data_IF_578926646819
#
_entry.id   IF_578926646819
#
_cell.length_a   1.000
_cell.length_b   1.000
_cell.length_c   1.000
_cell.angle_alpha   90.00
_cell.angle_beta   90.00
_cell.angle_gamma   90.00
#
_symmetry.space_group_name_H-M   'P 1'
#
loop_
_entity.id
_entity.type
_entity.pdbx_description
1 polymer ?
#
# COMPACT_ATOMS: atom_id res chain seq x y z
N UNK A 1 -0.76 -11.71 12.02
CA UNK A 1 -1.77 -11.36 11.41
C UNK A 1 -1.21 -11.04 10.31
N UNK A 2 -1.58 -11.38 8.61
CA UNK A 2 -1.92 -10.29 7.71
C UNK A 2 -3.21 -10.50 7.09
N UNK A 3 -3.47 -8.84 6.61
CA UNK A 3 -4.68 -8.74 5.32
C UNK A 3 -3.96 -8.28 4.31
N UNK A 4 -4.88 -9.09 3.39
CA UNK A 4 -4.58 -8.79 2.06
C UNK A 4 -5.71 -7.58 1.51
N UNK A 5 -5.20 -6.67 1.00
CA UNK A 5 -6.37 -5.39 -0.04
C UNK A 5 -5.52 -5.38 -1.75
N UNK A 6 -5.84 -6.87 -1.86
CA UNK A 6 -5.97 -6.79 -3.60
C UNK A 6 -6.73 -6.48 -4.53
N UNK A 7 -7.68 -5.29 -4.19
CA UNK A 7 -8.85 -4.61 -4.70
C UNK A 7 -7.88 -4.26 -6.29
N UNK A 8 -8.61 -4.13 -7.43
CA UNK A 8 -8.40 -3.47 -9.10
C UNK A 8 -8.20 -2.14 -8.71
N UNK A 9 -9.24 -1.78 -7.59
CA UNK A 9 -9.07 -0.29 -7.73
C UNK A 9 -9.52 0.18 -6.25
N UNK A 10 -9.27 0.48 -5.63
CA UNK A 10 -10.13 1.19 -3.83
C UNK A 10 -9.27 2.97 -3.89
N UNK A 11 -10.25 3.98 -3.96
CA UNK A 11 -9.82 5.40 -3.77
C UNK A 11 -9.24 5.71 -2.81
N UNK A 12 -9.44 5.43 -1.46
CA UNK A 12 -8.55 5.66 -0.45
C UNK A 12 -8.35 4.27 0.57
N UNK A 13 -8.98 3.15 0.69
CA UNK A 13 -8.76 1.70 1.26
C UNK A 13 -8.15 1.58 2.73
N UNK A 14 -8.92 3.00 3.66
CA UNK A 14 -8.25 2.67 4.98
C UNK A 14 -8.69 1.54 5.64
N UNK A 15 -9.49 0.55 5.48
CA UNK A 15 -10.04 -0.81 6.25
C UNK A 15 -8.77 -1.63 6.21
N UNK A 16 -7.68 -1.24 4.84
CA UNK A 16 -6.85 -2.95 4.47
C UNK A 16 -5.20 -1.91 5.34
N UNK A 17 -5.34 -0.64 5.88
CA UNK A 17 -4.59 -0.93 6.91
C UNK A 17 -4.67 -0.23 7.98
N UNK A 18 -5.71 -0.67 8.46
CA UNK A 18 -6.32 -0.76 9.86
C UNK A 18 -5.72 -1.82 11.08
N UNK A 19 -5.21 -2.92 10.19
CA UNK A 19 -4.73 -3.96 11.42
C UNK A 19 -2.82 -3.46 11.56
N UNK A 20 -2.55 -2.86 10.96
CA UNK A 20 -1.19 -2.25 11.14
C UNK A 20 -1.15 -1.37 12.75
N UNK A 21 -2.12 -1.19 13.39
CA UNK A 21 -2.15 -0.52 15.22
C UNK A 21 -1.86 -1.51 15.80
N UNK A 22 -1.97 -3.12 15.02
CA UNK A 22 -1.96 -4.22 16.06
C UNK A 22 -0.41 -5.03 15.65
N UNK A 23 0.35 -4.37 14.77
CA UNK A 23 1.22 -5.11 14.63
C UNK A 23 1.13 -6.27 13.16
N UNK A 24 -0.14 -6.25 12.76
CA UNK A 24 -0.01 -7.13 11.26
C UNK A 24 0.58 -6.54 10.15
N UNK A 25 0.93 -7.25 9.06
CA UNK A 25 1.35 -6.79 8.31
C UNK A 25 -0.14 -6.55 6.97
N UNK A 26 -0.04 -6.13 6.24
CA UNK A 26 -0.94 -5.38 5.09
C UNK A 26 -0.35 -5.32 3.99
N UNK A 27 -0.89 -6.75 2.97
CA UNK A 27 -0.22 -6.81 1.89
C UNK A 27 -1.20 -6.34 0.75
N UNK A 28 -0.88 -4.44 -0.20
CA UNK A 28 -2.22 -4.23 -0.66
C UNK A 28 -1.56 -4.01 -2.01
N UNK A 29 -2.93 -3.96 -2.95
CA UNK A 29 -1.97 -3.06 -4.24
C UNK A 29 -1.28 -2.03 -4.59
N UNK A 30 -0.92 -1.78 -5.44
CA UNK A 30 -0.39 -0.45 -5.68
C UNK A 30 -1.60 0.02 -6.10
N UNK A 31 -2.51 0.08 -6.44
CA UNK A 31 -4.00 1.09 -7.18
C UNK A 31 -4.32 1.36 -5.78
N UNK A 32 -3.83 0.56 -4.24
CA UNK A 32 -5.09 1.11 -3.73
C UNK A 32 -4.73 3.06 -3.02
N UNK A 33 -5.69 3.63 -2.78
CA UNK A 33 -5.36 5.16 -2.20
C UNK A 33 -4.56 5.26 -1.16
N UNK A 34 -4.25 3.89 -0.61
CA UNK A 34 -3.97 3.72 0.99
C UNK A 34 -2.38 4.32 0.98
N UNK A 35 -2.06 3.85 0.09
CA UNK A 35 -0.12 3.51 -0.06
C UNK A 35 -0.04 4.94 -0.14
N UNK A 36 -0.32 6.02 -0.78
CA UNK A 36 0.10 7.66 -0.75
C UNK A 36 -0.08 7.53 0.77
N UNK A 37 -1.18 7.86 1.17
CA UNK A 37 -0.91 7.96 2.62
C UNK A 37 -0.68 7.59 3.69
N UNK A 38 -0.07 6.33 3.73
CA UNK A 38 0.39 5.09 4.86
C UNK A 38 2.26 5.24 4.48
N UNK A 39 2.64 5.65 3.26
CA UNK A 39 3.92 6.31 2.88
C UNK A 39 4.18 7.47 3.30
N UNK A 40 3.28 8.73 2.94
CA UNK A 40 3.51 10.10 3.82
C UNK A 40 3.52 9.91 5.58
N UNK A 41 2.48 8.96 6.14
CA UNK A 41 2.44 9.30 7.81
C UNK A 41 3.53 8.08 7.82
N UNK A 42 4.33 7.67 7.23
CA UNK A 42 5.73 6.96 7.68
C UNK A 42 7.12 7.83 7.42
N UNK A 43 6.68 8.40 6.18
CA UNK A 43 7.82 9.48 5.76
C UNK A 43 8.49 8.47 4.91
N UNK A 44 8.67 7.47 4.54
CA UNK A 44 9.05 6.40 3.47
C UNK A 44 8.50 5.16 3.62
N UNK A 45 8.50 4.59 2.16
CA UNK A 45 8.09 3.21 2.07
C UNK A 45 8.89 2.14 3.75
N UNK A 46 10.05 2.24 3.22
CA UNK A 46 11.37 1.90 3.99
C UNK A 46 10.93 1.55 5.29
N UNK A 47 10.09 2.76 5.28
CA UNK A 47 10.06 3.31 7.06
C UNK A 47 8.48 2.71 7.65
N UNK A 48 7.86 2.09 6.78
CA UNK A 48 7.07 0.83 7.26
C UNK A 48 6.73 -0.54 6.57
N UNK A 49 7.64 -1.14 7.35
CA UNK A 49 7.74 -2.63 6.94
C UNK A 49 6.42 -3.47 7.09
N UNK A 50 5.79 -2.74 7.64
CA UNK A 50 4.38 -3.45 8.16
C UNK A 50 3.38 -3.57 6.71
N UNK A 51 4.23 -2.90 5.53
CA UNK A 51 2.90 -2.35 4.16
C UNK A 51 3.74 -3.30 3.34
N UNK A 52 3.22 -4.04 2.78
CA UNK A 52 3.99 -4.78 1.41
C UNK A 52 2.84 -3.67 0.30
N UNK A 53 3.35 -3.26 -0.45
CA UNK A 53 3.09 -3.42 -1.74
C UNK A 53 3.45 -4.02 -3.24
N UNK A 54 1.91 -4.75 -3.75
CA UNK A 54 1.97 -5.59 -4.54
C UNK A 54 1.88 -4.51 -5.94
N UNK A 55 2.99 -4.59 -6.85
CA UNK A 55 2.54 -3.82 -8.05
C UNK A 55 2.49 -4.55 -9.15
N UNK A 56 1.33 -4.17 -9.71
CA UNK A 56 0.36 -4.71 -10.94
C UNK A 56 0.49 -4.39 -11.80
N UNK A 57 1.08 -2.43 -12.26
CA UNK A 57 0.98 -1.74 -12.97
C UNK A 57 1.47 -1.61 -13.59
N UNK A 58 3.06 -1.69 -13.18
CA UNK A 58 4.71 -1.85 -13.54
C UNK A 58 4.48 -2.83 -15.31
N UNK A 59 5.32 -2.06 -16.14
CA UNK A 59 5.60 -3.57 -16.84
C UNK A 59 6.92 -3.99 -16.67
N UNK A 60 6.98 -5.22 -16.72
CA UNK A 60 8.03 -5.82 -16.88
C UNK A 60 9.12 -5.34 -17.74
N UNK A 61 10.36 -5.55 -17.59
CA UNK A 61 11.40 -5.28 -18.53
C UNK A 61 11.62 -5.28 -20.37
N UNK A 62 11.38 -4.37 -21.00
CA UNK A 62 11.66 -4.46 -22.29
C UNK A 62 10.11 -4.52 -22.49
N UNK A 63 8.91 -4.06 -21.86
CA UNK A 63 7.90 -4.43 -22.18
C UNK A 63 7.74 -2.64 -21.95
N UNK A 64 6.92 -1.68 -22.95
CA UNK A 64 6.45 -0.13 -23.33
C UNK A 64 5.47 -0.24 -23.93
N UNK A 65 4.59 1.05 -23.47
CA UNK A 65 3.75 1.66 -23.69
C UNK A 65 3.39 2.60 -23.87
N UNK A 66 3.76 3.21 -25.60
CA UNK A 66 3.73 4.12 -26.47
C UNK A 66 2.10 4.80 -26.39
N UNK A 67 1.09 4.45 -26.15
CA UNK A 67 0.12 4.97 -26.35
C UNK A 67 -1.43 3.92 -25.24
N UNK A 68 -1.97 4.59 -24.84
CA UNK A 68 -3.17 4.05 -24.04
C UNK A 68 -3.52 2.43 -24.82
N UNK A 69 -3.68 2.33 -26.59
CA UNK A 69 -3.72 1.68 -26.92
C UNK A 69 -3.16 0.22 -27.21
N UNK A 70 -2.00 0.36 -26.81
CA UNK A 70 -1.08 -0.75 -26.46
C UNK A 70 -1.49 -1.28 -24.85
N UNK A 71 -1.93 -0.54 -24.24
CA UNK A 71 -2.32 -1.28 -22.46
C UNK A 71 -4.19 -1.95 -22.69
N UNK A 72 -4.75 -1.67 -23.92
CA UNK A 72 -6.15 -2.15 -24.60
C UNK A 72 -5.55 -3.67 -25.41
N UNK A 73 -4.05 -4.03 -25.79
CA UNK A 73 -3.57 -5.08 -26.64
C UNK A 73 -3.11 -5.92 -25.19
N UNK A 74 -2.70 -5.75 -23.95
CA UNK A 74 -2.63 -6.45 -22.99
C UNK A 74 -3.60 -7.25 -22.94
N UNK A 75 -2.91 -8.54 -23.78
CA UNK A 75 -3.96 -9.94 -23.20
C UNK A 75 -3.57 -10.92 -21.93
N UNK A 76 -4.58 -11.60 -21.69
CA UNK A 76 -4.46 -12.85 -20.98
C UNK A 76 -3.06 -13.37 -20.67
N UNK A 77 -2.36 -13.79 -21.40
CA UNK A 77 -0.98 -14.42 -21.12
C UNK A 77 -0.01 -13.54 -20.89
N UNK A 78 -0.29 -11.94 -20.93
CA UNK A 78 0.84 -10.91 -20.72
C UNK A 78 -0.17 -10.55 -18.91
N UNK A 79 -1.43 -10.56 -18.68
CA UNK A 79 -1.64 -10.45 -17.29
C UNK A 79 -1.41 -11.52 -16.08
N UNK A 80 -1.23 -12.81 -16.82
CA UNK A 80 -0.90 -13.98 -16.26
C UNK A 80 0.61 -13.73 -15.64
N UNK A 81 0.91 -13.54 -16.31
CA UNK A 81 2.49 -13.16 -16.58
C UNK A 81 3.14 -12.03 -15.13
N UNK A 82 2.40 -10.55 -15.12
CA UNK A 82 2.57 -9.87 -14.62
C UNK A 82 1.68 -10.36 -13.05
N UNK A 83 0.65 -10.46 -13.39
CA UNK A 83 -0.09 -11.28 -11.95
C UNK A 83 0.86 -12.16 -11.04
N UNK A 84 1.53 -13.37 -12.13
CA UNK A 84 2.62 -13.87 -11.27
C UNK A 84 4.10 -13.63 -10.88
N UNK A 85 4.19 -12.69 -12.15
CA UNK A 85 5.64 -12.29 -10.82
C UNK A 85 5.74 -11.64 -9.73
N UNK A 86 4.51 -10.26 -9.76
CA UNK A 86 4.51 -9.63 -8.92
C UNK A 86 3.98 -10.29 -7.73
N UNK A 87 3.07 -11.15 -7.77
CA UNK A 87 2.80 -11.97 -6.83
C UNK A 87 3.87 -12.72 -5.82
N UNK A 88 4.64 -13.45 -6.71
CA UNK A 88 5.85 -14.31 -6.21
C UNK A 88 6.82 -13.26 -5.57
N UNK A 89 7.31 -11.86 -5.87
CA UNK A 89 7.84 -11.16 -5.36
C UNK A 89 7.48 -10.65 -4.16
N UNK A 90 5.79 -10.20 -4.09
CA UNK A 90 4.82 -9.58 -3.00
C UNK A 90 5.40 -11.01 -1.54
N UNK A 91 5.03 -12.07 -2.26
CA UNK A 91 5.25 -13.17 -1.03
C UNK A 91 6.56 -13.25 -0.81
N UNK A 92 7.21 -13.63 -1.43
CA UNK A 92 8.90 -12.83 -1.02
C UNK A 92 9.15 -11.95 0.20
N UNK A 93 8.53 -10.83 -0.18
CA UNK A 93 8.87 -9.63 0.68
C UNK A 93 7.70 -10.14 2.34
N UNK A 94 6.80 -10.68 2.24
CA UNK A 94 5.85 -10.89 3.00
C UNK A 94 6.32 -12.21 3.93
N UNK A 95 7.08 -13.19 3.24
CA UNK A 95 7.83 -13.97 3.99
C UNK A 95 9.17 -13.54 4.78
N UNK A 96 9.67 -12.66 3.85
CA UNK A 96 10.58 -12.24 4.68
C UNK A 96 11.06 -10.87 5.80
N UNK A 97 9.34 -10.47 6.22
CA UNK A 97 8.92 -9.70 6.99
C UNK A 97 7.90 -10.09 7.95
N UNK A 98 7.40 -11.49 8.03
CA UNK A 98 6.73 -12.05 8.62
C UNK A 98 7.91 -12.16 10.08
N UNK A 99 7.08 -11.76 11.43
CA UNK A 99 8.19 -11.32 12.65
C UNK A 99 8.08 -13.24 13.22
N UNK A 100 9.96 -13.26 13.77
CA UNK A 100 9.99 -14.40 14.02
C UNK A 100 10.15 -14.92 15.03
N UNK A 101 10.12 -13.58 16.21
CA UNK A 101 10.66 -13.27 17.70
C UNK A 101 8.89 -12.19 18.27
N UNK A 102 9.35 -12.12 19.31
CA UNK A 102 8.12 -11.01 20.43
C UNK A 102 8.59 -9.80 19.84
N UNK A 103 10.13 -9.70 19.56
CA UNK A 103 10.85 -8.16 19.55
C UNK A 103 10.36 -8.17 18.29
N UNK A 104 10.89 -8.60 17.28
CA UNK A 104 10.31 -8.49 16.03
C UNK A 104 8.55 -8.20 15.96
N UNK A 105 7.81 -8.99 16.51
CA UNK A 105 6.20 -8.92 16.57
C UNK A 105 6.24 -7.03 17.25
N UNK A 106 6.58 -6.99 18.31
CA UNK A 106 6.38 -5.59 19.03
C UNK A 106 7.22 -4.16 18.28
N UNK A 107 8.26 -4.73 17.82
CA UNK A 107 8.88 -3.21 16.82
C UNK A 107 7.92 -2.79 15.87
N UNK A 108 7.15 -4.23 14.70
CA UNK A 108 5.90 -3.58 14.13
C UNK A 108 4.69 -3.11 14.36
N UNK A 109 4.07 -3.57 15.76
CA UNK A 109 3.49 -3.28 16.57
C UNK A 109 3.79 -1.70 16.84
N UNK A 110 4.72 -1.04 17.34
CA UNK A 110 5.20 0.05 18.03
C UNK A 110 5.14 1.25 16.57
N UNK A 111 5.68 0.24 15.61
CA UNK A 111 6.03 1.26 14.15
C UNK A 111 4.23 1.75 13.29
N UNK A 112 3.13 0.46 13.64
CA UNK A 112 1.91 0.40 13.36
C UNK A 112 1.08 1.27 14.04
N UNK A 113 1.68 1.34 15.18
CA UNK A 113 0.58 2.26 16.13
C UNK A 113 1.34 3.71 15.77
N UNK A 114 2.57 4.18 15.28
CA UNK A 114 3.08 5.74 15.59
C UNK A 114 2.56 6.09 13.97
N UNK A 115 2.65 5.13 13.23
CA UNK A 115 2.08 5.76 11.81
C UNK A 115 0.32 5.66 11.52
N UNK A 116 -0.50 5.05 12.63
CA UNK A 116 -2.05 4.71 12.38
C UNK A 116 -2.49 6.39 13.27
N UNK A 117 -1.39 6.58 14.55
CA UNK A 117 -2.03 7.94 14.84
C UNK A 117 -2.02 8.85 13.91
N UNK A 118 -0.38 8.80 13.10
CA UNK A 118 -0.70 10.22 11.90
C UNK A 118 -1.65 9.95 11.08
N UNK A 119 -2.35 9.11 10.89
CA UNK A 119 -3.70 8.29 9.95
C UNK A 119 -4.79 8.93 11.03
N UNK A 120 -4.79 9.62 11.78
CA UNK A 120 -6.52 9.70 12.46
C UNK A 120 -6.94 10.52 11.85
N UNK A 121 -8.68 10.36 12.05
CA UNK A 121 -9.16 11.83 11.43
C UNK A 121 -9.10 13.08 11.86
N UNK A 122 -8.47 12.82 12.92
CA UNK A 122 -8.00 14.59 13.70
C UNK A 122 -6.97 15.25 12.87
N UNK A 123 -6.16 14.53 12.49
CA UNK A 123 -4.87 14.56 11.47
C UNK A 123 -5.65 15.12 9.99
N UNK A 124 -6.34 14.29 9.60
CA UNK A 124 -6.98 14.17 8.35
C UNK A 124 -7.80 15.39 8.11
N UNK A 125 -8.78 15.58 9.57
CA UNK A 125 -9.52 17.02 9.45
C UNK A 125 -9.04 18.05 9.36
N UNK A 126 -7.81 17.86 9.98
CA UNK A 126 -6.86 19.68 10.67
C UNK A 126 -6.23 19.59 9.33
N UNK A 127 -5.42 18.95 8.67
CA UNK A 127 -3.93 18.98 7.97
C UNK A 127 -4.79 18.90 6.47
N UNK A 128 -5.85 18.24 5.74
CA UNK A 128 -6.41 18.04 4.77
C UNK A 128 -8.20 19.01 4.31
N UNK A 129 -8.90 18.38 5.30
CA UNK A 129 -10.60 18.97 5.33
C UNK A 129 -10.18 20.43 5.27
N UNK A 130 -9.86 20.40 6.27
CA UNK A 130 -10.22 22.27 7.05
C UNK A 130 -9.53 23.41 6.31
N UNK A 131 -8.28 22.95 5.93
CA UNK A 131 -7.59 23.41 4.37
C UNK A 131 -8.40 23.92 3.37
N UNK A 132 -8.39 22.36 2.88
CA UNK A 132 -9.53 22.35 1.53
C UNK A 132 -10.41 23.21 1.74
N UNK A 133 -11.45 22.73 3.07
CA UNK A 133 -12.65 23.94 2.66
C UNK A 133 -12.79 25.59 2.65
N UNK A 134 -11.15 26.14 3.52
CA UNK A 134 -10.98 27.74 3.65
C UNK A 134 -10.09 27.79 2.15
N UNK A 135 -9.89 27.18 1.37
CA UNK A 135 -9.58 27.28 -0.20
C UNK A 135 -10.71 28.10 -0.94
N UNK A 136 -11.83 26.89 -0.85
CA UNK A 136 -12.75 26.50 -1.44
C UNK A 136 -13.63 27.49 -1.46
N UNK A 137 -13.92 28.12 0.16
CA UNK A 137 -14.62 29.39 0.31
C UNK A 137 -13.80 31.11 0.09
N UNK A 138 -12.43 31.31 -0.32
CA UNK A 138 -12.28 32.13 -0.78
C UNK A 138 -11.97 32.11 -2.06
#
# INVERSE_FOLDING_TARGET
DLEFGQSIYEPFGIAQVEPLSFGALCCVSNVCGCVGFATRAAGSLEELPNLVVADYTSLPYGQWLGSPHDAMRIDRGMRDWIEGTNSDAAAATIFAQLPNSDEAYEALLQRGQAVAQKMSWEVVTNEYLLPGLRRAMR
#
